data_IF_621472261957
#
_entry.id   IF_621472261957
#
_cell.length_a   1.000
_cell.length_b   1.000
_cell.length_c   1.000
_cell.angle_alpha   90.00
_cell.angle_beta   90.00
_cell.angle_gamma   90.00
#
_symmetry.space_group_name_H-M   'P 1'
#
loop_
_entity.id
_entity.type
_entity.pdbx_description
1 polymer ?
#
# COMPACT_ATOMS: atom_id res chain seq x y z
N UNK A 1 -31.60 44.31 12.42
CA UNK A 1 -30.67 43.05 12.32
C UNK A 1 -29.42 43.34 12.20
N UNK A 2 -28.88 43.15 13.15
CA UNK A 2 -27.72 43.01 13.92
C UNK A 2 -27.06 41.33 13.97
N UNK A 3 -26.30 40.93 13.11
CA UNK A 3 -25.69 39.77 13.09
C UNK A 3 -24.23 40.02 13.86
N UNK A 4 -23.66 39.35 14.72
CA UNK A 4 -22.41 39.83 15.33
C UNK A 4 -21.49 38.72 14.52
N UNK A 5 -20.96 38.88 13.15
CA UNK A 5 -19.79 37.86 12.78
C UNK A 5 -18.60 37.20 13.90
N UNK A 6 -18.87 36.10 14.64
CA UNK A 6 -17.73 36.33 15.29
C UNK A 6 -16.60 36.04 14.53
N UNK A 7 -15.38 36.45 14.63
CA UNK A 7 -14.15 36.75 14.31
C UNK A 7 -13.36 34.99 15.07
N UNK A 8 -13.78 33.99 14.52
CA UNK A 8 -12.63 32.86 15.33
C UNK A 8 -11.60 32.70 14.05
N UNK A 9 -11.19 33.52 13.44
CA UNK A 9 -10.79 33.37 11.91
C UNK A 9 -9.07 33.69 12.21
N UNK A 10 -8.42 33.83 13.71
CA UNK A 10 -6.94 34.14 13.67
C UNK A 10 -6.49 33.93 14.71
N UNK A 11 -7.02 32.45 15.40
CA UNK A 11 -5.79 32.10 16.82
C UNK A 11 -5.83 30.19 16.77
N UNK A 12 -6.94 29.67 15.61
CA UNK A 12 -6.85 28.27 15.21
C UNK A 12 -5.65 28.25 14.06
N UNK A 13 -5.05 29.00 12.94
CA UNK A 13 -4.14 29.26 12.43
C UNK A 13 -2.72 28.69 12.35
N UNK A 14 -2.09 29.66 13.97
CA UNK A 14 -1.13 29.14 14.41
C UNK A 14 -1.25 27.65 15.57
N UNK A 15 -2.04 27.70 16.13
CA UNK A 15 -2.66 26.32 17.19
C UNK A 15 -2.29 25.12 16.07
N UNK A 16 -2.93 25.15 15.08
CA UNK A 16 -3.16 24.37 14.39
C UNK A 16 -1.92 23.95 12.96
N UNK A 17 -1.38 24.83 12.94
CA UNK A 17 0.24 24.55 11.88
C UNK A 17 0.90 24.14 13.23
N UNK A 18 0.92 24.42 14.27
CA UNK A 18 1.70 24.44 15.58
C UNK A 18 1.66 22.89 15.75
N UNK A 19 0.19 22.14 15.77
CA UNK A 19 0.07 21.24 16.45
C UNK A 19 0.39 20.08 15.26
N UNK A 20 0.27 20.78 13.67
CA UNK A 20 0.28 19.71 12.51
C UNK A 20 1.90 19.44 12.45
N UNK A 21 2.38 20.52 12.75
CA UNK A 21 4.38 20.41 12.48
C UNK A 21 5.07 19.40 13.66
N UNK A 22 4.24 19.95 14.88
CA UNK A 22 4.63 18.80 16.00
C UNK A 22 4.41 17.37 15.76
N UNK A 23 3.09 16.79 15.58
CA UNK A 23 2.54 15.68 14.73
C UNK A 23 3.61 15.03 13.56
N UNK A 24 4.04 16.18 12.87
CA UNK A 24 5.51 15.47 12.03
C UNK A 24 6.22 15.32 12.48
N UNK A 25 6.74 16.12 13.21
CA UNK A 25 7.80 15.93 14.26
C UNK A 25 8.37 14.43 14.88
N UNK A 26 6.80 14.23 15.63
CA UNK A 26 7.02 13.17 16.39
C UNK A 26 6.87 12.01 15.86
N UNK A 27 6.29 11.99 14.57
CA UNK A 27 6.28 10.88 14.08
C UNK A 27 7.89 10.77 13.15
N UNK A 28 8.50 11.66 12.68
CA UNK A 28 9.81 11.52 12.45
C UNK A 28 10.62 11.00 13.48
N UNK A 29 10.84 11.60 14.82
CA UNK A 29 11.54 10.64 15.95
C UNK A 29 10.88 9.47 15.97
N UNK A 30 10.00 9.42 15.98
CA UNK A 30 9.63 7.72 16.07
C UNK A 30 10.15 6.67 15.39
N UNK A 31 10.19 7.40 13.91
CA UNK A 31 10.68 6.36 13.02
C UNK A 31 12.17 6.68 12.80
N UNK A 32 12.70 7.37 12.94
CA UNK A 32 14.38 7.51 13.41
C UNK A 32 15.09 6.62 14.88
N UNK A 33 13.98 6.85 15.55
CA UNK A 33 14.19 5.81 17.08
C UNK A 33 14.33 4.18 16.47
N UNK A 34 13.09 4.01 15.50
CA UNK A 34 13.17 2.65 15.12
C UNK A 34 14.29 2.22 14.49
N UNK A 35 14.72 3.24 13.15
CA UNK A 35 15.62 2.63 12.36
C UNK A 35 16.76 2.42 13.32
N UNK A 36 17.21 3.71 14.32
CA UNK A 36 18.37 3.45 14.98
C UNK A 36 19.20 2.09 16.01
N UNK A 37 17.45 1.84 16.67
CA UNK A 37 17.80 0.79 17.42
C UNK A 37 17.89 -0.67 16.84
N UNK A 38 17.54 -0.80 15.77
CA UNK A 38 17.63 -1.90 14.98
C UNK A 38 16.40 -2.37 14.89
N UNK A 39 15.36 -1.77 14.71
CA UNK A 39 13.74 -2.51 15.70
C UNK A 39 13.28 -2.09 14.01
N UNK A 40 13.74 -1.97 13.02
CA UNK A 40 12.92 -1.36 11.78
C UNK A 40 11.80 -2.95 11.65
N UNK A 41 11.84 -3.61 11.70
CA UNK A 41 11.31 -4.94 11.97
C UNK A 41 10.21 -5.29 13.16
N UNK A 42 10.23 -4.70 14.08
CA UNK A 42 9.03 -3.80 14.68
C UNK A 42 8.26 -3.24 14.93
N UNK A 43 8.51 -2.40 13.78
CA UNK A 43 7.74 -1.39 12.98
C UNK A 43 6.85 -1.89 11.94
N UNK A 44 7.42 -3.14 11.58
CA UNK A 44 6.68 -4.65 11.09
C UNK A 44 5.37 -4.64 11.76
N UNK A 45 4.24 -4.18 11.79
CA UNK A 45 3.32 -4.62 12.92
C UNK A 45 3.39 -5.68 12.78
N UNK A 46 3.91 -6.60 13.43
CA UNK A 46 3.48 -8.24 13.41
C UNK A 46 2.31 -8.47 14.03
N UNK A 47 1.19 -7.78 13.44
CA UNK A 47 -0.16 -8.43 14.08
C UNK A 47 -0.32 -9.77 13.80
N UNK A 48 0.44 -10.20 14.21
CA UNK A 48 -0.04 -12.04 14.30
C UNK A 48 -1.30 -11.72 15.64
N UNK A 49 -2.61 -11.59 14.80
CA UNK A 49 -3.70 -11.33 15.61
C UNK A 49 -3.87 -13.02 15.57
N UNK A 50 -3.76 -13.22 17.28
CA UNK A 50 -4.34 -14.41 17.86
C UNK A 50 -5.54 -15.28 16.83
N UNK A 51 -5.21 -16.44 16.39
CA UNK A 51 -6.26 -17.73 15.71
C UNK A 51 -7.09 -17.27 15.84
N UNK A 52 -8.01 -16.46 15.17
CA UNK A 52 -9.47 -16.41 14.99
C UNK A 52 -9.78 -17.92 14.92
N UNK A 53 -9.45 -19.11 14.99
CA UNK A 53 -10.14 -20.61 15.00
C UNK A 53 -11.32 -20.42 16.21
N UNK A 54 -12.33 -20.15 15.47
CA UNK A 54 -13.77 -20.63 16.36
C UNK A 54 -14.98 -20.54 14.99
N UNK A 55 -14.78 -20.23 13.83
CA UNK A 55 -15.91 -20.25 12.77
C UNK A 55 -15.72 -21.21 11.84
N UNK A 56 -16.25 -22.17 11.87
CA UNK A 56 -16.37 -22.96 10.34
C UNK A 56 -16.98 -22.38 9.42
N UNK A 57 -16.79 -21.64 8.77
CA UNK A 57 -16.89 -21.26 7.34
C UNK A 57 -15.35 -21.44 5.79
N UNK A 58 -15.76 -22.64 5.38
CA UNK A 58 -14.55 -22.61 4.34
C UNK A 58 -14.69 -21.08 3.42
N UNK A 59 -13.14 -20.84 3.90
CA UNK A 59 -13.04 -20.21 2.53
C UNK A 59 -11.65 -20.37 2.79
N UNK A 60 -10.94 -21.00 1.62
CA UNK A 60 -9.05 -21.18 1.88
C UNK A 60 -8.84 -19.79 1.52
N UNK A 61 -7.85 -19.41 2.76
CA UNK A 61 -7.48 -18.12 2.39
C UNK A 61 -6.36 -18.14 1.46
N UNK A 62 -6.41 -18.37 0.48
CA UNK A 62 -5.33 -17.68 -0.26
C UNK A 62 -3.75 -16.95 0.55
N UNK A 63 -3.01 -17.57 0.39
CA UNK A 63 -1.57 -16.66 0.74
C UNK A 63 -1.22 -15.72 0.28
N UNK A 64 -1.39 -14.39 1.21
CA UNK A 64 -1.72 -13.40 0.51
C UNK A 64 0.25 -13.04 0.01
N UNK A 65 1.04 -14.03 -0.13
CA UNK A 65 2.18 -14.18 -0.84
C UNK A 65 2.18 -13.24 -2.24
N UNK A 66 1.49 -14.65 -3.12
CA UNK A 66 1.95 -15.02 -4.50
C UNK A 66 1.05 -13.33 -5.26
N UNK A 67 -0.35 -12.91 -4.87
CA UNK A 67 -0.52 -11.46 -5.59
C UNK A 67 0.29 -10.34 -5.40
N UNK A 68 1.11 -10.36 -4.04
CA UNK A 68 1.78 -9.25 -3.72
C UNK A 68 3.14 -9.12 -4.85
N UNK A 69 3.65 -10.70 -4.80
CA UNK A 69 4.91 -10.78 -5.51
C UNK A 69 4.57 -10.66 -7.07
N UNK A 70 3.49 -11.15 -7.52
CA UNK A 70 3.38 -11.22 -8.97
C UNK A 70 3.11 -9.41 -9.53
N UNK A 71 2.25 -8.88 -8.49
CA UNK A 71 2.30 -7.19 -8.78
C UNK A 71 3.63 -6.67 -8.62
N UNK A 72 4.54 -7.06 -7.80
CA UNK A 72 5.78 -6.59 -7.25
C UNK A 72 6.87 -6.36 -8.67
N UNK A 73 6.64 -7.59 -9.15
CA UNK A 73 7.05 -7.79 -10.71
C UNK A 73 7.09 -6.37 -11.70
N UNK A 74 5.59 -6.54 -11.63
CA UNK A 74 5.13 -5.43 -12.99
C UNK A 74 5.77 -3.77 -12.61
N UNK A 75 6.00 -3.33 -10.89
CA UNK A 75 6.00 -2.30 -10.53
C UNK A 75 7.68 -2.11 -10.60
N UNK A 76 7.81 -0.76 -11.29
CA UNK A 76 9.77 -0.70 -11.39
C UNK A 76 10.15 -0.22 -9.59
N UNK A 77 11.17 -0.38 -9.50
CA UNK A 77 12.16 0.51 -8.27
C UNK A 77 12.99 1.09 -9.12
N UNK A 78 13.05 2.18 -8.77
CA UNK A 78 14.18 3.14 -9.00
C UNK A 78 14.76 4.31 -7.99
N UNK A 79 15.45 4.93 -7.80
CA UNK A 79 15.81 5.79 -6.90
C UNK A 79 14.53 7.21 -7.24
N UNK A 80 15.04 7.38 -5.84
CA UNK A 80 14.43 9.20 -6.02
C UNK A 80 14.88 9.89 -7.11
N UNK A 81 16.36 10.09 -7.00
CA UNK A 81 17.03 11.40 -7.90
C UNK A 81 17.25 10.62 -8.86
N UNK A 82 16.79 9.21 -9.61
CA UNK A 82 17.13 8.95 -10.95
C UNK A 82 15.91 9.71 -11.56
N UNK A 83 14.47 9.19 -10.61
CA UNK A 83 13.27 9.57 -10.89
C UNK A 83 13.33 11.14 -11.38
N UNK A 84 13.76 12.09 -10.22
CA UNK A 84 13.92 13.52 -10.85
C UNK A 84 14.68 13.68 -12.10
N UNK A 85 15.66 13.44 -12.31
CA UNK A 85 17.03 13.20 -13.17
C UNK A 85 15.94 12.95 -14.43
N UNK A 86 15.13 11.83 -14.96
CA UNK A 86 13.97 11.18 -15.72
C UNK A 86 13.31 11.74 -16.32
N UNK A 87 12.30 12.79 -15.10
CA UNK A 87 11.73 13.75 -15.15
C UNK A 87 12.08 14.89 -15.96
N UNK A 88 12.16 15.08 -17.17
CA UNK A 88 12.33 16.10 -17.75
C UNK A 88 11.21 17.38 -17.55
N UNK A 89 11.38 18.13 -16.38
CA UNK A 89 10.70 19.21 -16.07
C UNK A 89 8.95 18.89 -15.33
N UNK A 90 8.70 17.61 -14.84
CA UNK A 90 7.79 17.02 -13.98
C UNK A 90 8.25 17.46 -12.89
N UNK A 91 6.64 18.23 -11.93
CA UNK A 91 7.52 18.53 -10.74
C UNK A 91 6.63 16.78 -10.09
N UNK A 92 7.75 16.24 -9.68
CA UNK A 92 7.37 15.38 -8.56
C UNK A 92 6.82 15.61 -7.55
N UNK A 93 6.22 14.90 -6.49
CA UNK A 93 5.75 15.19 -5.39
C UNK A 93 6.99 14.95 -4.28
N UNK A 94 6.94 15.62 -3.63
CA UNK A 94 8.06 15.58 -2.70
C UNK A 94 7.77 14.80 -1.32
N UNK A 95 6.98 14.21 -1.33
CA UNK A 95 6.83 13.43 -0.08
C UNK A 95 5.84 12.36 -0.43
N UNK A 96 6.06 11.10 0.11
CA UNK A 96 5.31 10.16 -0.44
C UNK A 96 3.70 10.07 0.64
N UNK A 97 2.95 9.92 0.37
CA UNK A 97 1.44 10.00 0.63
C UNK A 97 0.84 9.04 1.90
N UNK A 98 1.56 7.89 1.71
CA UNK A 98 1.35 6.63 2.83
C UNK A 98 1.86 6.77 4.03
N UNK A 99 3.59 7.15 3.85
CA UNK A 99 4.01 7.67 5.16
C UNK A 99 4.29 9.02 5.74
N UNK A 100 3.72 9.80 4.71
CA UNK A 100 3.74 11.84 4.49
C UNK A 100 5.06 11.88 4.97
N UNK A 101 6.22 11.14 4.51
CA UNK A 101 7.69 11.80 4.55
C UNK A 101 8.23 12.21 3.45
N UNK A 102 9.22 13.26 3.02
CA UNK A 102 9.58 13.45 2.04
C UNK A 102 10.59 12.12 1.61
N UNK A 103 10.96 12.67 0.23
CA UNK A 103 11.89 11.27 -0.18
C UNK A 103 13.68 12.07 -0.09
N UNK A 104 14.30 11.05 0.08
CA UNK A 104 15.27 11.38 -0.03
C UNK A 104 15.61 10.84 -1.30
N UNK A 105 17.42 11.56 -1.84
CA UNK A 105 17.89 11.05 -3.17
C UNK A 105 17.95 9.59 -3.50
N UNK A 106 18.56 8.95 -2.18
CA UNK A 106 18.49 7.79 -2.57
C UNK A 106 17.71 6.17 -2.03
N UNK A 107 16.55 6.99 -1.69
CA UNK A 107 15.38 6.38 -0.93
C UNK A 107 15.27 5.76 -2.26
N UNK A 108 14.52 4.13 -2.65
CA UNK A 108 14.25 3.67 -3.21
C UNK A 108 12.30 3.70 -2.76
N UNK A 109 11.91 3.98 -4.75
CA UNK A 109 10.16 4.30 -4.78
C UNK A 109 9.87 3.12 -5.39
N UNK A 110 8.97 3.35 -5.86
CA UNK A 110 7.87 2.42 -6.74
C UNK A 110 6.77 3.90 -6.86
N UNK A 111 7.13 3.63 -8.97
CA UNK A 111 5.90 4.56 -9.78
C UNK A 111 5.30 4.14 -10.39
N UNK A 112 4.25 4.13 -10.16
CA UNK A 112 3.03 3.29 -10.67
C UNK A 112 2.79 3.40 -11.93
N UNK A 113 2.41 2.36 -12.72
CA UNK A 113 2.57 2.53 -14.27
C UNK A 113 0.86 3.40 -14.72
N UNK A 114 0.29 2.82 -14.13
CA UNK A 114 -1.16 3.18 -14.56
C UNK A 114 -1.15 4.26 -14.37
N UNK A 115 -0.89 5.19 -12.89
CA UNK A 115 -1.03 6.23 -12.58
C UNK A 115 -0.59 7.36 -12.03
N UNK A 116 0.76 6.96 -12.27
CA UNK A 116 2.30 7.95 -12.22
C UNK A 116 2.68 7.46 -10.94
N UNK A 117 1.20 7.98 -10.24
CA UNK A 117 1.77 7.73 -8.50
C UNK A 117 2.94 7.62 -8.08
N UNK A 118 3.74 8.02 -6.77
CA UNK A 118 4.88 7.70 -6.53
C UNK A 118 4.88 7.52 -4.60
N UNK A 119 5.62 6.08 -4.79
CA UNK A 119 5.67 6.07 -3.05
C UNK A 119 6.73 5.48 -2.45
N UNK A 120 7.09 5.03 -1.30
CA UNK A 120 8.74 4.50 -0.79
C UNK A 120 8.17 3.04 -1.51
N UNK A 121 9.22 2.39 -1.67
CA UNK A 121 9.17 1.13 -2.01
C UNK A 121 8.65 0.03 -0.83
N UNK A 122 9.29 0.61 0.40
CA UNK A 122 8.46 -0.43 1.66
C UNK A 122 6.81 -0.07 1.88
N UNK A 123 6.77 1.13 1.85
CA UNK A 123 5.35 1.60 1.85
C UNK A 123 4.37 0.94 0.77
N UNK A 124 4.61 0.80 -0.10
CA UNK A 124 3.99 0.76 -1.38
C UNK A 124 4.23 -1.06 -1.49
N UNK A 125 5.11 -1.44 -1.18
CA UNK A 125 4.85 -3.10 -1.01
C UNK A 125 4.12 -3.87 0.63
N UNK A 126 4.13 -3.05 1.45
CA UNK A 126 3.85 -3.48 2.86
C UNK A 126 1.70 -3.19 2.11
N UNK A 127 1.74 -2.21 1.65
CA UNK A 127 0.12 -2.37 0.87
C UNK A 127 -0.15 -3.34 0.18
N UNK A 128 0.85 -3.66 -0.72
CA UNK A 128 0.55 -5.19 -0.99
C UNK A 128 0.36 -6.45 -0.31
N UNK A 129 1.33 -6.22 0.60
CA UNK A 129 0.67 -7.25 1.39
C UNK A 129 -0.56 -7.51 2.03
N UNK A 130 -1.00 -6.34 2.44
CA UNK A 130 -2.36 -6.29 2.52
C UNK A 130 -3.69 -7.13 2.00
N UNK A 131 -3.13 -7.55 0.98
CA UNK A 131 -4.19 -7.69 -0.38
C UNK A 131 -4.83 -6.97 -1.05
N UNK A 132 -3.89 -5.75 -0.94
CA UNK A 132 -4.53 -4.39 -1.41
C UNK A 132 -4.01 -4.17 -2.76
N UNK A 133 -4.52 -4.66 -3.88
CA UNK A 133 -4.38 -4.26 -5.37
C UNK A 133 -4.36 -2.59 -6.16
N UNK A 134 -4.51 -2.10 -5.13
CA UNK A 134 -5.01 -0.65 -5.82
C UNK A 134 -3.86 0.65 -5.38
N UNK A 135 -3.92 1.35 -6.33
CA UNK A 135 -3.23 3.31 -5.88
C UNK A 135 -3.95 3.85 -4.36
N UNK A 136 -3.05 3.69 -3.04
CA UNK A 136 -3.47 4.24 -1.97
C UNK A 136 -4.09 5.99 -2.31
N UNK A 137 -3.94 6.34 -3.65
CA UNK A 137 -4.22 7.66 -3.61
C UNK A 137 -5.67 7.85 -4.61
N UNK A 138 -5.71 7.07 -5.41
CA UNK A 138 -6.18 7.33 -6.22
C UNK A 138 -7.40 5.84 -6.92
N UNK A 139 -6.68 4.72 -5.91
CA UNK A 139 -7.32 3.46 -5.81
C UNK A 139 -7.67 3.15 -7.07
N UNK A 140 -6.78 3.48 -8.54
CA UNK A 140 -6.35 2.86 -9.66
C UNK A 140 -6.22 1.37 -9.34
N UNK A 141 -6.12 0.18 -10.12
CA UNK A 141 -6.08 -1.16 -10.08
C UNK A 141 -4.61 -1.08 -10.56
N UNK A 142 -3.88 -2.01 -9.74
CA UNK A 142 -2.52 -2.08 -10.13
C UNK A 142 -2.04 -2.81 -11.68
N UNK A 143 -3.18 -3.90 -11.41
CA UNK A 143 -2.76 -4.56 -13.45
C UNK A 143 -4.33 -3.77 -13.78
N UNK A 144 -3.83 -3.64 -15.20
CA UNK A 144 -5.05 -3.34 -16.12
C UNK A 144 -5.64 -4.21 -16.14
N UNK A 145 -7.28 -3.82 -16.54
CA UNK A 145 -8.20 -4.53 -16.80
C UNK A 145 -8.16 -5.70 -18.02
N UNK A 146 -7.15 -5.42 -19.01
CA UNK A 146 -7.15 -6.17 -20.24
C UNK A 146 -5.84 -7.45 -19.52
N UNK A 147 -5.21 -7.43 -18.80
CA UNK A 147 -3.80 -8.38 -18.52
C UNK A 147 -4.93 -8.63 -16.88
N UNK A 148 -6.06 -8.76 -16.63
CA UNK A 148 -6.69 -8.89 -14.96
C UNK A 148 -7.08 -10.59 -15.32
N UNK A 149 -7.57 -11.15 -16.15
CA UNK A 149 -7.78 -12.47 -16.76
C UNK A 149 -6.19 -13.38 -16.37
N UNK A 150 -5.73 -12.94 -17.28
CA UNK A 150 -4.28 -13.83 -17.25
C UNK A 150 -3.47 -13.38 -15.67
N UNK A 151 -3.81 -12.28 -14.99
CA UNK A 151 -3.07 -12.25 -13.60
C UNK A 151 -3.81 -13.23 -12.75
N UNK A 152 -5.34 -13.02 -13.02
CA UNK A 152 -6.18 -14.40 -12.39
C UNK A 152 -5.88 -15.84 -12.64
N UNK A 153 -5.62 -16.01 -13.45
CA UNK A 153 -5.20 -17.39 -13.60
C UNK A 153 -4.09 -17.57 -13.22
N UNK A 154 -3.18 -17.04 -13.26
CA UNK A 154 -2.08 -17.51 -12.74
C UNK A 154 -1.78 -16.95 -11.06
N UNK A 155 -2.77 -16.51 -10.59
CA UNK A 155 -3.13 -16.46 -9.12
C UNK A 155 -3.46 -18.07 -8.75
N UNK A 156 -4.81 -18.46 -9.65
CA UNK A 156 -5.10 -20.06 -10.12
C UNK A 156 -4.44 -20.77 -10.14
N UNK A 157 -3.44 -20.64 -10.62
CA UNK A 157 -2.61 -21.92 -10.92
C UNK A 157 -1.61 -21.98 -10.01
N UNK A 158 -1.17 -20.74 -9.27
CA UNK A 158 -0.22 -21.29 -8.05
C UNK A 158 -0.92 -21.48 -7.10
N UNK A 159 -2.19 -21.08 -6.63
CA UNK A 159 -2.98 -21.95 -5.41
C UNK A 159 -3.03 -23.40 -5.19
N UNK A 160 -2.45 -23.54 -6.32
CA UNK A 160 -2.82 -25.59 -6.54
C UNK A 160 -4.20 -26.19 -6.06
N UNK A 161 -5.11 -24.90 -6.38
CA UNK A 161 -6.78 -25.80 -6.51
C UNK A 161 -6.33 -26.24 -7.91
N UNK A 162 -6.12 -27.88 -8.43
CA UNK A 162 -6.14 -28.66 -9.25
C UNK A 162 -7.36 -29.36 -8.68
N UNK A 163 -8.30 -29.06 -9.35
CA UNK A 163 -9.90 -30.18 -9.37
C UNK A 163 -10.42 -30.49 -7.95
N UNK A 164 -11.95 -29.14 -7.48
CA UNK A 164 -12.88 -29.60 -6.74
C UNK A 164 -14.47 -29.92 -7.92
N UNK A 165 -13.82 -29.77 -9.09
CA UNK A 165 -15.17 -30.01 -9.94
C UNK A 165 -15.28 -31.44 -10.74
N UNK A 166 -14.54 -32.58 -10.07
CA UNK A 166 -14.89 -33.93 -10.45
C UNK A 166 -15.64 -34.71 -9.38
N UNK A 167 -16.19 -33.74 -8.26
CA UNK A 167 -17.47 -34.66 -7.52
C UNK A 167 -19.01 -34.31 -7.68
N UNK A 168 -19.66 -33.37 -8.69
CA UNK A 168 -20.80 -33.38 -9.28
C UNK A 168 -20.71 -32.90 -10.75
N UNK A 169 -20.39 -34.52 -11.23
CA UNK A 169 -21.19 -34.67 -12.30
C UNK A 169 -21.85 -36.36 -12.28
N UNK A 170 -22.89 -36.87 -12.07
CA UNK A 170 -23.16 -38.33 -11.63
C UNK A 170 -22.23 -38.99 -12.36
N UNK A 171 -21.85 -40.40 -11.81
CA UNK A 171 -21.73 -41.85 -12.21
C UNK A 171 -22.66 -42.71 -11.88
N UNK A 172 -23.46 -42.88 -13.49
CA UNK A 172 -24.30 -43.57 -14.21
C UNK A 172 -24.23 -45.17 -13.70
N UNK A 173 -25.30 -45.22 -13.98
CA UNK A 173 -25.59 -46.90 -14.22
C UNK A 173 -26.05 -47.85 -13.53
N UNK A 174 -27.24 -48.71 -13.42
CA UNK A 174 -28.31 -49.88 -14.14
C UNK A 174 -29.64 -49.70 -13.87
#
# INVERSE_FOLDING_TARGET
MGFPVGYTEVFLPKLFVQTLSILSFIRTVVFSLFRFLGLSDFLETDQTWPDYTSYPTRIPELPSPFSALLIREILPVIKFEEAVTSSSGEDLPESCAVCLYEFEGDQEIRRLRNCRHIFHRSCLDRWMDHDQKTCPLCRTPFVPDEMQEEFNQRLWAASGVHDFHSEFCPVTEL
#
